data_IF_976650950413
#
_entry.id   IF_976650950413
#
_cell.length_a   1.000
_cell.length_b   1.000
_cell.length_c   1.000
_cell.angle_alpha   90.00
_cell.angle_beta   90.00
_cell.angle_gamma   90.00
#
_symmetry.space_group_name_H-M   'P 1'
#
loop_
_entity.id
_entity.type
_entity.pdbx_description
1 polymer ?
#
# COMPACT_ATOMS: atom_id res chain seq x y z
N UNK A 1 1.02 -1.54 -22.95
CA UNK A 1 0.97 -1.23 -21.61
C UNK A 1 0.87 -2.74 -20.74
N UNK A 2 1.39 -3.67 -20.55
CA UNK A 2 1.19 -5.02 -20.18
C UNK A 2 2.75 -5.22 -18.88
N UNK A 3 2.19 -4.55 -17.72
CA UNK A 3 3.02 -4.78 -16.32
C UNK A 3 2.00 -5.17 -15.05
N UNK A 4 0.83 -5.33 -15.65
CA UNK A 4 -0.15 -6.38 -13.92
C UNK A 4 0.16 -7.16 -13.72
N UNK A 5 0.17 -8.31 -14.80
CA UNK A 5 0.35 -9.82 -14.57
C UNK A 5 1.65 -10.28 -13.71
N UNK A 6 2.68 -9.60 -14.05
CA UNK A 6 3.79 -9.97 -13.39
C UNK A 6 4.35 -9.50 -11.55
N UNK A 7 3.44 -8.23 -11.35
CA UNK A 7 3.52 -8.15 -10.06
C UNK A 7 2.66 -9.58 -8.99
N UNK A 8 1.49 -9.48 -9.10
CA UNK A 8 0.83 -10.32 -8.41
C UNK A 8 1.58 -11.55 -8.20
N UNK A 9 2.21 -12.43 -9.39
CA UNK A 9 2.62 -13.76 -9.39
C UNK A 9 4.04 -13.28 -8.46
N UNK A 10 4.95 -12.22 -8.70
CA UNK A 10 6.52 -12.31 -7.97
C UNK A 10 6.12 -12.34 -6.95
N UNK A 11 4.79 -11.30 -6.35
CA UNK A 11 4.87 -11.04 -4.59
C UNK A 11 4.18 -12.08 -4.02
N UNK A 12 3.29 -13.35 -4.78
CA UNK A 12 2.89 -14.60 -4.24
C UNK A 12 4.19 -15.60 -4.33
N UNK A 13 5.27 -15.42 -5.37
CA UNK A 13 6.66 -16.16 -5.08
C UNK A 13 7.36 -15.86 -3.52
N UNK A 14 7.36 -14.14 -3.96
CA UNK A 14 8.53 -13.97 -2.77
C UNK A 14 7.72 -14.46 -1.61
N UNK A 15 6.11 -14.19 -1.12
CA UNK A 15 5.46 -14.30 0.16
C UNK A 15 5.52 -15.92 0.97
N UNK A 16 5.88 -16.94 -0.59
CA UNK A 16 6.00 -17.88 -0.07
C UNK A 16 7.50 -18.52 0.90
N UNK A 17 8.20 -17.25 0.54
CA UNK A 17 9.39 -17.38 0.76
C UNK A 17 10.17 -16.48 2.45
N UNK A 18 9.41 -15.64 2.48
CA UNK A 18 9.41 -14.90 3.46
C UNK A 18 9.01 -15.73 4.79
N UNK A 19 9.67 -15.52 5.90
CA UNK A 19 9.05 -15.28 7.18
C UNK A 19 7.93 -14.43 7.77
N UNK A 20 6.82 -14.92 8.21
CA UNK A 20 5.80 -14.43 9.14
C UNK A 20 6.29 -12.94 9.87
N UNK A 21 7.53 -13.02 10.73
CA UNK A 21 7.88 -12.20 11.17
C UNK A 21 8.03 -10.72 10.03
N UNK A 22 8.46 -10.81 8.61
CA UNK A 22 8.77 -10.34 7.82
C UNK A 22 7.11 -9.53 6.99
N UNK A 23 6.96 -10.21 7.17
CA UNK A 23 5.26 -9.71 6.58
C UNK A 23 4.69 -9.21 7.44
N UNK A 24 4.82 -9.30 9.19
CA UNK A 24 4.60 -8.22 10.05
C UNK A 24 5.01 -6.59 9.99
N UNK A 25 6.32 -6.91 9.51
CA UNK A 25 7.59 -5.66 9.40
C UNK A 25 6.80 -4.83 8.39
N UNK A 26 6.21 -5.65 7.21
CA UNK A 26 6.16 -4.54 5.76
C UNK A 26 4.86 -4.81 6.06
N UNK A 27 3.67 -5.38 6.84
CA UNK A 27 2.52 -4.45 7.32
C UNK A 27 2.21 -3.16 8.14
N UNK A 28 3.35 -3.24 8.54
CA UNK A 28 3.69 -2.23 10.17
C UNK A 28 4.32 -1.01 8.91
N UNK A 29 5.66 -1.22 8.00
CA UNK A 29 5.90 -0.02 7.82
C UNK A 29 4.75 0.42 6.31
N UNK A 30 3.98 -0.50 5.90
CA UNK A 30 3.12 0.41 5.06
C UNK A 30 1.84 0.77 5.67
N UNK A 31 1.53 0.83 6.82
CA UNK A 31 0.96 0.96 7.76
C UNK A 31 0.94 2.18 8.51
N UNK A 32 2.63 2.55 8.86
CA UNK A 32 3.05 3.81 9.32
C UNK A 32 3.15 4.95 8.04
N UNK A 33 3.07 4.43 6.65
CA UNK A 33 3.67 5.32 5.30
C UNK A 33 2.39 7.00 5.85
N UNK A 34 2.94 7.67 5.48
CA UNK A 34 2.66 8.74 5.29
C UNK A 34 1.82 8.89 4.15
N UNK A 35 0.44 8.89 4.07
CA UNK A 35 -0.22 8.60 2.32
C UNK A 35 -1.46 9.67 2.48
N UNK A 36 -0.88 10.92 3.50
CA UNK A 36 -2.11 12.06 3.82
C UNK A 36 -3.11 11.53 4.56
N UNK A 37 -4.03 12.30 4.47
CA UNK A 37 -5.26 12.10 5.60
C UNK A 37 -6.20 12.27 4.70
N UNK A 38 -7.85 11.51 4.74
CA UNK A 38 -8.88 11.49 3.67
C UNK A 38 -9.47 13.02 4.10
N UNK A 39 -9.95 13.66 3.13
CA UNK A 39 -10.53 14.63 3.05
C UNK A 39 -11.51 14.96 2.15
N UNK A 40 -12.55 16.05 2.05
CA UNK A 40 -13.20 16.15 1.21
C UNK A 40 -13.39 17.79 0.74
N UNK A 41 -13.61 18.51 0.10
CA UNK A 41 -13.71 20.35 -0.25
C UNK A 41 -14.77 19.89 -1.10
N UNK A 42 -15.93 21.12 -0.59
CA UNK A 42 -16.94 21.58 -1.51
C UNK A 42 -16.50 22.35 -2.66
N UNK A 43 -15.97 21.87 -4.59
CA UNK A 43 -15.83 22.15 -5.31
C UNK A 43 -15.95 21.75 -6.49
N UNK A 44 -17.06 20.29 -6.01
CA UNK A 44 -17.62 20.17 -7.17
C UNK A 44 -18.39 20.82 -8.50
N UNK A 45 -18.25 21.01 -9.71
CA UNK A 45 -19.10 21.90 -10.99
C UNK A 45 -20.92 21.57 -10.56
N UNK A 46 -21.37 20.01 -10.50
CA UNK A 46 -22.53 19.98 -10.50
C UNK A 46 -23.09 20.59 -8.93
N UNK A 47 -23.81 21.06 -8.88
CA UNK A 47 -24.84 20.66 -7.33
C UNK A 47 -25.40 19.87 -6.51
N UNK A 48 -25.73 18.87 -7.56
CA UNK A 48 -26.25 18.16 -6.48
C UNK A 48 -25.14 16.81 -6.42
N UNK A 49 -23.91 17.04 -7.01
CA UNK A 49 -22.61 16.72 -5.97
C UNK A 49 -21.47 17.56 -5.97
N UNK A 50 -21.31 18.42 -5.47
CA UNK A 50 -20.79 19.12 -4.96
C UNK A 50 -19.27 19.18 -3.88
N UNK A 51 -19.38 17.56 -3.56
CA UNK A 51 -18.37 17.42 -2.62
C UNK A 51 -17.26 16.69 -3.76
N UNK A 52 -15.65 16.86 -3.25
CA UNK A 52 -14.87 16.47 -4.15
C UNK A 52 -13.98 15.59 -3.25
N UNK A 53 -13.68 14.24 -3.02
CA UNK A 53 -12.56 13.48 -2.14
C UNK A 53 -11.51 14.50 -2.48
N UNK A 54 -10.73 14.30 -1.80
CA UNK A 54 -9.31 14.87 -1.61
C UNK A 54 -7.81 13.45 -0.81
N UNK A 55 -7.16 13.78 -0.93
CA UNK A 55 -5.64 13.51 0.35
C UNK A 55 -4.86 14.70 0.90
N UNK A 56 -5.03 15.23 1.93
CA UNK A 56 -4.49 16.10 2.62
C UNK A 56 -2.91 15.66 2.98
N UNK A 57 -1.93 16.01 2.52
CA UNK A 57 -0.45 15.44 2.39
C UNK A 57 0.34 16.53 3.30
N UNK A 58 1.39 15.76 3.76
CA UNK A 58 2.13 16.72 5.01
C UNK A 58 2.88 17.62 4.19
N UNK A 59 3.23 19.14 4.81
CA UNK A 59 3.45 20.07 4.07
C UNK A 59 1.88 20.92 3.36
N UNK A 60 0.84 20.87 3.84
CA UNK A 60 -0.21 21.86 3.52
C UNK A 60 -0.93 21.76 2.09
N UNK A 61 -0.45 20.21 1.26
CA UNK A 61 -1.07 19.93 -0.13
C UNK A 61 -1.99 18.92 0.14
N UNK A 62 -3.37 19.76 -0.69
CA UNK A 62 -4.46 18.59 -1.12
C UNK A 62 -4.21 17.89 -2.36
N UNK A 63 -4.11 16.83 -3.14
CA UNK A 63 -4.33 15.89 -3.99
C UNK A 63 -5.69 15.78 -3.98
N UNK A 64 -6.23 16.18 -5.30
CA UNK A 64 -7.53 16.19 -5.52
C UNK A 64 -7.69 14.60 -6.42
N UNK A 65 -8.67 13.81 -5.64
CA UNK A 65 -8.57 12.37 -6.78
C UNK A 65 -10.24 13.15 -7.77
N UNK A 66 -9.24 12.67 -9.07
CA UNK A 66 -10.23 13.13 -10.34
C UNK A 66 -10.80 12.57 -11.01
N UNK A 67 -11.99 13.36 -11.20
CA UNK A 67 -12.86 12.24 -11.92
C UNK A 67 -14.02 12.00 -11.32
N UNK A 68 -13.65 12.51 -9.61
CA UNK A 68 -14.95 12.12 -8.48
C UNK A 68 -15.45 12.74 -8.02
N UNK A 69 -17.27 13.08 -7.82
CA UNK A 69 -17.81 13.86 -7.15
C UNK A 69 -18.88 13.15 -6.28
N UNK A 70 -19.43 13.87 -5.04
CA UNK A 70 -20.49 13.11 -4.26
C UNK A 70 -21.77 14.28 -3.80
N UNK A 71 -22.67 13.51 -3.71
CA UNK A 71 -23.49 14.04 -3.11
C UNK A 71 -23.02 14.59 -1.69
N UNK A 72 -22.68 13.77 -0.92
CA UNK A 72 -22.39 13.98 0.25
C UNK A 72 -21.11 14.00 0.81
N UNK A 73 -19.89 14.89 1.65
CA UNK A 73 -19.02 14.74 2.14
C UNK A 73 -18.78 13.25 2.78
N UNK A 74 -19.71 12.84 3.30
CA UNK A 74 -19.39 11.89 4.01
C UNK A 74 -18.83 10.55 2.84
N UNK A 75 -19.57 10.59 1.69
CA UNK A 75 -18.99 9.64 0.67
C UNK A 75 -17.98 10.21 -0.02
N UNK A 76 -17.46 11.45 -0.02
CA UNK A 76 -15.85 11.98 -0.96
C UNK A 76 -14.83 11.66 0.35
N UNK A 77 -15.17 11.60 1.48
CA UNK A 77 -13.94 11.07 2.51
C UNK A 77 -14.50 9.85 2.17
N UNK A 78 -15.14 8.74 2.42
CA UNK A 78 -15.03 7.01 2.24
C UNK A 78 -14.61 6.68 1.08
N UNK A 79 -14.69 7.70 0.26
CA UNK A 79 -13.21 7.44 -1.36
C UNK A 79 -12.65 7.76 -0.88
N UNK A 80 -12.09 8.74 -0.23
CA UNK A 80 -10.26 9.27 0.25
C UNK A 80 -9.91 7.78 1.08
N UNK A 81 -10.72 7.61 2.20
CA UNK A 81 -10.08 6.87 2.75
C UNK A 81 -9.89 5.06 2.26
N UNK A 82 -10.84 5.06 1.00
CA UNK A 82 -10.52 3.57 0.45
C UNK A 82 -9.56 3.99 -0.79
N UNK A 83 -9.02 5.26 -0.98
CA UNK A 83 -7.67 5.12 -1.60
C UNK A 83 -6.98 4.94 -1.19
N UNK A 84 -6.56 5.86 -0.18
CA UNK A 84 -5.11 5.40 0.98
C UNK A 84 -5.59 3.83 1.48
N UNK A 85 -6.41 3.08 0.95
CA UNK A 85 -6.16 1.84 2.41
C UNK A 85 -5.69 0.92 0.52
N UNK A 86 -6.38 1.04 -0.39
CA UNK A 86 -5.62 0.41 -1.43
C UNK A 86 -3.89 1.13 -2.04
N UNK A 87 -3.93 2.14 -1.63
CA UNK A 87 -2.63 2.53 -1.73
C UNK A 87 -1.32 1.56 -0.52
N UNK A 88 -1.82 1.91 0.52
CA UNK A 88 -1.03 0.48 1.57
C UNK A 88 -1.19 -0.54 0.86
N UNK A 89 -2.23 -1.09 0.14
CA UNK A 89 -2.28 -2.35 -0.08
C UNK A 89 -1.50 -2.73 -1.26
N UNK A 90 -1.45 -1.43 -1.81
CA UNK A 90 0.06 -1.70 -3.46
C UNK A 90 1.30 -1.57 -2.62
N UNK A 91 1.49 -0.54 -1.65
CA UNK A 91 2.70 -0.42 -0.72
C UNK A 91 3.65 -1.74 -0.13
N UNK A 92 2.37 -2.73 0.74
CA UNK A 92 2.99 -3.84 1.13
C UNK A 92 3.23 -4.88 -0.01
N UNK A 93 2.41 -4.76 -0.68
CA UNK A 93 3.13 -6.13 -2.09
C UNK A 93 4.17 -5.31 -2.68
N UNK A 94 4.41 -4.44 -3.35
CA UNK A 94 5.60 -3.96 -3.77
C UNK A 94 6.78 -4.13 -2.83
N UNK A 95 6.79 -4.15 -1.11
CA UNK A 95 7.99 -4.29 -0.89
C UNK A 95 8.30 -5.70 -0.76
N UNK A 96 7.06 -6.71 -0.87
CA UNK A 96 7.21 -7.66 -1.18
C UNK A 96 8.18 -8.46 -2.56
N UNK A 97 8.51 -7.32 -3.27
CA UNK A 97 8.70 -8.09 -4.78
C UNK A 97 9.89 -8.00 -4.26
N UNK A 98 10.89 -8.80 -5.10
CA UNK A 98 12.49 -8.53 -5.09
C UNK A 98 13.63 -7.26 -5.57
N UNK A 99 12.65 -7.10 -6.94
CA UNK A 99 13.15 -5.53 -7.55
C UNK A 99 12.83 -4.43 -7.23
N UNK A 100 12.09 -4.26 -5.92
CA UNK A 100 12.01 -2.93 -5.14
C UNK A 100 12.47 -2.56 -3.74
N UNK A 101 14.05 -3.46 -3.94
CA UNK A 101 15.19 -3.32 -2.83
C UNK A 101 15.16 -1.68 -2.14
N UNK A 102 15.32 -1.24 -3.10
CA UNK A 102 15.30 0.49 -2.75
C UNK A 102 14.57 1.23 -1.94
N UNK A 103 13.22 0.63 -2.35
CA UNK A 103 11.89 1.19 -1.68
C UNK A 103 12.00 0.07 -0.15
N UNK A 104 12.13 -0.83 0.06
CA UNK A 104 12.48 -1.40 1.10
C UNK A 104 13.39 -0.83 2.29
N UNK A 105 14.28 -0.28 1.73
CA UNK A 105 15.80 0.54 2.66
C UNK A 105 15.22 1.98 3.14
N UNK A 106 14.10 2.77 2.05
CA UNK A 106 13.38 3.77 2.97
C UNK A 106 12.26 3.47 3.80
N UNK A 107 11.81 1.95 3.77
CA UNK A 107 10.73 1.80 5.14
C UNK A 107 11.69 1.75 6.13
N UNK A 108 12.95 1.62 6.30
CA UNK A 108 13.60 0.87 7.19
C UNK A 108 13.93 -1.04 7.21
N UNK A 109 13.25 -1.65 6.23
CA UNK A 109 13.25 -2.85 5.82
C UNK A 109 14.33 -3.58 5.68
N UNK A 110 15.01 -4.77 5.37
CA UNK A 110 16.01 -5.21 5.07
C UNK A 110 16.05 -5.37 3.35
N UNK A 111 17.13 -4.98 2.90
CA UNK A 111 17.49 -4.82 1.21
C UNK A 111 16.98 -6.23 0.32
N UNK A 112 17.16 -7.02 0.76
CA UNK A 112 17.37 -8.48 0.28
C UNK A 112 15.97 -8.96 1.34
N UNK A 113 15.00 -9.77 0.43
CA UNK A 113 13.84 -10.42 1.15
C UNK A 113 14.91 -11.57 1.98
N UNK A 114 14.15 -12.18 3.19
CA UNK A 114 14.71 -13.29 4.28
C UNK A 114 14.12 -13.96 3.35
N UNK A 115 15.79 -15.08 3.18
CA UNK A 115 15.49 -16.63 2.93
C UNK A 115 14.41 -17.23 3.94
N UNK A 116 13.74 -18.17 3.59
CA UNK A 116 13.01 -19.20 4.17
C UNK A 116 14.05 -20.26 5.34
N UNK A 117 12.96 -19.73 6.37
CA UNK A 117 14.11 -20.64 7.38
C UNK A 117 14.22 -21.94 7.15
N UNK A 118 15.65 -22.04 7.48
CA UNK A 118 16.41 -23.42 7.20
C UNK A 118 15.02 -24.49 7.72
N UNK A 119 14.93 -25.56 6.66
CA UNK A 119 13.93 -26.77 7.60
C UNK A 119 15.35 -27.24 8.30
N UNK A 120 14.44 -27.67 9.87
CA UNK A 120 15.03 -28.56 10.50
C UNK A 120 15.54 -29.91 10.20
N UNK A 121 16.88 -30.28 10.37
CA UNK A 121 17.72 -31.01 9.51
C UNK A 121 16.79 -32.24 9.84
N UNK A 122 16.65 -33.60 9.31
CA UNK A 122 15.50 -34.49 9.10
C UNK A 122 16.34 -35.21 10.62
N UNK A 123 15.34 -35.41 11.88
CA UNK A 123 16.16 -35.99 12.88
C UNK A 123 17.27 -37.35 12.04
N UNK A 124 18.29 -37.21 12.83
CA UNK A 124 18.99 -38.48 12.32
C UNK A 124 18.37 -39.81 12.76
N UNK A 125 18.27 -40.57 11.94
CA UNK A 125 17.77 -41.77 12.25
C UNK A 125 18.55 -42.83 12.75
N UNK A 126 18.84 -42.79 14.19
CA UNK A 126 19.58 -43.61 14.72
C UNK A 126 19.70 -44.61 15.08
#
# INVERSE_FOLDING_TARGET
MSGSRSLTADCARAAARCSTGFFQDVATAAANADLGSPGAVKRGRNSRWPYVPILELTGGRAQQLRGLAYATRGEAVARAEREIAAARASLARRLLVPRHRALREQFGLPRELPEPPDEPDPPDEA
#
